data_IF_957852081442
#
_entry.id   IF_957852081442
#
_cell.length_a   1.000
_cell.length_b   1.000
_cell.length_c   1.000
_cell.angle_alpha   90.00
_cell.angle_beta   90.00
_cell.angle_gamma   90.00
#
_symmetry.space_group_name_H-M   'P 1'
#
loop_
_entity.id
_entity.type
_entity.pdbx_description
1 polymer ?
#
# COMPACT_ATOMS: atom_id res chain seq x y z
N UNK A 1 11.31 -4.39 17.67
CA UNK A 1 10.04 -4.00 18.12
C UNK A 1 10.25 -5.84 18.72
N UNK A 2 10.70 -6.69 18.46
CA UNK A 2 10.63 -8.34 19.01
C UNK A 2 10.50 -8.53 20.34
N UNK A 3 10.67 -7.61 21.67
CA UNK A 3 10.79 -7.78 22.81
C UNK A 3 9.41 -7.08 23.18
N UNK A 4 8.32 -6.60 22.28
CA UNK A 4 7.32 -6.31 22.87
C UNK A 4 6.19 -7.65 22.99
N UNK A 5 5.22 -8.04 23.70
CA UNK A 5 4.93 -8.22 24.39
C UNK A 5 3.40 -8.36 23.82
N UNK A 6 2.71 -7.14 23.84
CA UNK A 6 1.56 -6.84 23.33
C UNK A 6 1.52 -6.93 21.84
N UNK A 7 0.71 -7.49 21.46
CA UNK A 7 0.20 -7.63 19.69
C UNK A 7 0.62 -6.10 19.20
N UNK A 8 -0.68 -5.17 19.57
CA UNK A 8 -1.05 -4.36 19.04
C UNK A 8 0.24 -2.73 19.16
N UNK A 9 0.89 -2.83 20.24
CA UNK A 9 2.37 -2.42 20.07
C UNK A 9 3.49 -2.88 19.04
N UNK A 10 3.38 -4.08 19.23
CA UNK A 10 4.58 -4.65 18.34
C UNK A 10 4.30 -4.06 16.90
N UNK A 11 2.99 -4.59 16.55
CA UNK A 11 2.26 -4.04 14.79
C UNK A 11 3.05 -2.72 15.13
N UNK A 12 2.32 -1.79 15.62
CA UNK A 12 2.47 -0.59 15.98
C UNK A 12 4.50 0.35 15.67
N UNK A 13 4.64 -0.65 16.43
CA UNK A 13 6.91 -0.65 16.36
C UNK A 13 7.04 -1.07 15.17
N UNK A 14 6.49 -2.23 14.73
CA UNK A 14 7.07 -2.63 12.98
C UNK A 14 6.93 -1.49 11.96
N UNK A 15 5.95 -0.93 11.62
CA UNK A 15 4.32 -0.25 11.03
C UNK A 15 5.34 1.10 10.82
N UNK A 16 6.02 1.15 12.32
CA UNK A 16 6.54 2.54 12.26
C UNK A 16 8.09 3.05 11.45
N UNK A 17 8.43 1.97 11.81
CA UNK A 17 9.88 1.66 11.24
C UNK A 17 10.03 1.74 9.83
N UNK A 18 8.95 0.48 9.47
CA UNK A 18 8.84 0.05 7.87
C UNK A 18 8.59 1.40 7.30
N UNK A 19 7.70 2.52 7.18
CA UNK A 19 7.32 3.75 7.15
C UNK A 19 8.57 4.59 6.91
N UNK A 20 9.14 5.03 8.21
CA UNK A 20 10.37 5.66 8.22
C UNK A 20 11.48 4.87 7.26
N UNK A 21 11.59 3.91 7.31
CA UNK A 21 12.96 3.23 6.60
C UNK A 21 12.32 2.95 5.04
N UNK A 22 10.91 2.89 5.08
CA UNK A 22 10.43 2.02 3.91
C UNK A 22 11.10 0.66 3.30
N UNK A 23 11.16 0.12 4.26
CA UNK A 23 11.59 -1.20 4.76
C UNK A 23 10.54 -1.95 4.40
N UNK A 24 9.78 -2.80 3.19
CA UNK A 24 8.65 -3.10 3.08
C UNK A 24 8.49 -4.72 4.19
N UNK A 25 9.79 -5.53 4.06
CA UNK A 25 10.10 -6.59 4.92
C UNK A 25 9.56 -6.99 6.42
N UNK A 26 9.61 -5.51 7.17
CA UNK A 26 8.95 -5.38 8.46
C UNK A 26 7.54 -5.40 8.32
N UNK A 27 6.86 -5.52 7.10
CA UNK A 27 5.63 -5.61 7.47
C UNK A 27 5.31 -7.24 7.28
N UNK A 28 5.64 -7.52 6.83
CA UNK A 28 6.10 -9.41 7.38
C UNK A 28 6.12 -10.42 8.71
N UNK A 29 6.43 -8.81 9.95
CA UNK A 29 6.64 -9.00 10.97
C UNK A 29 5.22 -8.72 11.56
N UNK A 30 4.08 -8.51 10.93
CA UNK A 30 2.85 -8.09 11.63
C UNK A 30 1.85 -8.64 11.66
N UNK A 31 1.11 -8.39 12.84
CA UNK A 31 -0.72 -9.62 12.44
C UNK A 31 -1.29 -8.76 10.86
N UNK A 32 -2.02 -10.23 10.07
CA UNK A 32 -2.94 -9.89 9.14
C UNK A 32 -3.77 -8.58 8.91
N UNK A 33 -4.12 -8.02 9.74
CA UNK A 33 -4.92 -6.78 10.00
C UNK A 33 -4.19 -5.67 9.69
N UNK A 34 -3.02 -5.59 10.52
CA UNK A 34 -2.07 -4.07 10.19
C UNK A 34 -1.29 -4.32 9.09
N UNK A 35 -0.79 -5.78 8.48
CA UNK A 35 0.30 -6.00 7.27
C UNK A 35 0.31 -5.20 6.07
N UNK A 36 -1.16 -5.29 5.97
CA UNK A 36 -1.92 -4.58 4.66
C UNK A 36 -1.70 -2.90 4.39
N UNK A 37 -2.37 -2.62 5.36
CA UNK A 37 -1.92 -1.32 5.57
C UNK A 37 -0.15 -0.67 5.54
N UNK A 38 0.30 -1.30 6.15
CA UNK A 38 1.38 -1.29 5.93
C UNK A 38 2.54 -1.12 4.66
N UNK A 39 1.91 -2.52 4.13
CA UNK A 39 2.40 -2.73 2.34
C UNK A 39 1.80 -1.81 2.11
N UNK A 40 0.51 -1.08 1.98
CA UNK A 40 0.03 0.22 0.98
C UNK A 40 0.66 1.05 1.34
N UNK A 41 0.52 1.66 2.49
CA UNK A 41 1.84 3.09 2.94
C UNK A 41 3.07 3.11 2.49
N UNK A 42 4.26 2.22 1.86
CA UNK A 42 5.12 1.96 1.77
C UNK A 42 5.02 1.72 0.04
N UNK A 43 4.27 0.88 -0.43
CA UNK A 43 3.76 0.99 -1.98
C UNK A 43 3.45 2.36 -2.36
N UNK A 44 2.98 3.31 -2.01
CA UNK A 44 2.35 4.80 -2.05
C UNK A 44 3.07 5.83 -2.30
N UNK A 45 3.88 5.88 -0.99
CA UNK A 45 5.36 6.62 -0.57
C UNK A 45 7.03 6.52 -1.35
N UNK A 46 6.68 5.19 -2.12
CA UNK A 46 7.93 4.75 -2.93
C UNK A 46 6.93 4.62 -4.27
N UNK A 47 6.15 4.84 -4.88
CA UNK A 47 5.50 4.47 -5.92
C UNK A 47 5.50 2.83 -6.88
N UNK A 48 6.01 2.10 -5.57
CA UNK A 48 5.94 0.45 -5.76
C UNK A 48 5.02 -0.20 -5.99
N UNK A 49 4.56 -0.30 -7.16
CA UNK A 49 2.90 -1.20 -7.21
C UNK A 49 3.57 -2.63 -6.80
N UNK A 50 4.80 -3.26 -6.97
CA UNK A 50 4.75 -4.42 -6.93
C UNK A 50 4.26 -4.61 -5.26
N UNK A 51 4.19 -4.19 -4.92
CA UNK A 51 4.09 -4.26 -3.13
C UNK A 51 2.65 -4.07 -2.44
N UNK A 52 1.95 -3.72 -3.71
CA UNK A 52 0.36 -3.63 -3.13
C UNK A 52 -0.47 -5.28 -3.72
N UNK A 53 0.87 -6.10 -4.91
CA UNK A 53 0.55 -7.45 -4.35
C UNK A 53 0.49 -8.21 -3.45
N UNK A 54 1.06 -8.21 -2.68
CA UNK A 54 1.80 -8.35 -1.03
C UNK A 54 0.30 -8.39 -0.36
N UNK A 55 -0.94 -6.99 -1.07
CA UNK A 55 -1.78 -6.98 -0.04
C UNK A 55 -3.13 -8.24 0.13
N UNK A 56 -3.43 -8.77 1.18
CA UNK A 56 -4.87 -9.70 1.06
C UNK A 56 -5.77 -9.27 0.58
N UNK A 57 -6.01 -8.09 1.41
CA UNK A 57 -7.68 -7.28 1.26
C UNK A 57 -7.76 -6.65 -0.20
N UNK A 58 -8.84 -7.23 -0.70
CA UNK A 58 -8.81 -6.95 -1.74
C UNK A 58 -9.64 -5.10 -2.48
N UNK A 59 -9.91 -5.13 -1.52
CA UNK A 59 -10.49 -3.64 -1.14
C UNK A 59 -8.93 -2.17 -1.06
N UNK A 60 -8.10 -2.81 0.17
CA UNK A 60 -6.73 -2.21 0.01
C UNK A 60 -5.92 -2.43 -0.43
N UNK A 61 -6.02 -3.49 -1.47
CA UNK A 61 -5.20 -3.78 -2.51
C UNK A 61 -5.36 -2.87 -3.85
N UNK A 62 -6.84 -2.70 -4.54
CA UNK A 62 -7.48 -1.83 -5.21
C UNK A 62 -7.14 -0.71 -4.87
N UNK A 63 -6.92 0.09 -3.71
CA UNK A 63 -7.01 1.66 -3.40
C UNK A 63 -5.32 2.09 -3.74
N UNK A 64 -5.07 0.75 -3.04
CA UNK A 64 -3.07 0.97 -3.12
C UNK A 64 -2.56 0.88 -4.69
N UNK A 65 -3.04 0.19 -5.42
CA UNK A 65 -3.14 0.72 -7.08
C UNK A 65 -3.46 1.28 -7.57
N UNK A 66 -5.21 2.54 -7.19
CA UNK A 66 -5.59 3.27 -7.43
C UNK A 66 -4.54 4.82 -7.29
N UNK A 67 -4.45 5.09 -5.75
CA UNK A 67 -3.56 5.95 -5.60
C UNK A 67 -2.14 5.97 -5.81
N UNK A 68 -1.44 4.73 -6.43
CA UNK A 68 -0.13 4.95 -7.16
C UNK A 68 -0.44 4.73 -8.73
N UNK A 69 -1.37 4.59 -9.32
CA UNK A 69 -1.84 4.95 -11.04
C UNK A 69 -2.17 6.51 -11.07
N UNK A 70 -2.12 7.06 -10.31
CA UNK A 70 -2.76 8.51 -10.45
C UNK A 70 -1.39 9.31 -10.00
N UNK A 71 -0.67 8.87 -8.72
CA UNK A 71 0.26 9.71 -8.61
C UNK A 71 1.84 9.41 -9.40
N UNK A 72 1.59 8.34 -10.10
CA UNK A 72 2.56 7.84 -11.45
C UNK A 72 2.07 8.80 -12.89
N UNK A 73 0.55 8.57 -12.68
CA UNK A 73 0.13 8.84 -14.34
C UNK A 73 0.10 7.23 -15.30
N UNK A 74 0.37 6.59 -14.36
CA UNK A 74 0.43 5.07 -15.01
C UNK A 74 -0.79 4.15 -14.94
N UNK A 75 -1.54 4.23 -16.19
CA UNK A 75 -2.35 4.19 -16.60
C UNK A 75 -2.92 2.59 -16.36
N UNK A 76 -1.54 1.73 -16.53
CA UNK A 76 -1.91 0.62 -16.90
C UNK A 76 -1.80 -0.32 -15.17
N UNK A 77 -2.06 0.61 -14.38
CA UNK A 77 -2.39 0.22 -12.44
C UNK A 77 -3.78 0.34 -12.59
N UNK A 78 -4.65 1.07 -13.46
CA UNK A 78 -5.54 1.08 -13.38
C UNK A 78 -6.66 -0.36 -13.36
N UNK A 79 -6.08 -1.48 -13.90
CA UNK A 79 -6.83 -2.37 -14.65
C UNK A 79 -7.11 -3.45 -13.22
N UNK A 80 -5.86 -2.75 -12.05
CA UNK A 80 -5.61 -3.45 -10.68
C UNK A 80 -6.48 -2.75 -9.60
N UNK A 81 -7.03 -1.31 -9.67
CA UNK A 81 -7.91 -0.53 -8.96
C UNK A 81 -9.24 -1.06 -8.39
N UNK A 82 -9.52 -0.66 -7.69
CA UNK A 82 -10.95 -0.86 -7.10
C UNK A 82 -11.91 -0.42 -7.79
N UNK A 83 -11.91 0.70 -8.85
CA UNK A 83 -12.66 0.88 -10.01
C UNK A 83 -12.06 1.31 -10.99
N UNK A 84 -11.81 0.66 -11.88
CA UNK A 84 -11.15 0.74 -13.15
C UNK A 84 -11.55 2.06 -14.21
N UNK A 85 -12.98 2.18 -14.03
CA UNK A 85 -13.40 3.37 -14.74
C UNK A 85 -13.12 4.51 -14.27
N UNK A 86 -13.03 4.58 -12.92
CA UNK A 86 -13.35 5.81 -12.27
C UNK A 86 -11.63 5.95 -12.44
N UNK A 87 -10.80 5.07 -12.45
CA UNK A 87 -9.48 5.36 -11.68
C UNK A 87 -8.73 6.03 -13.95
N UNK A 88 -9.30 5.84 -14.52
CA UNK A 88 -9.27 6.09 -16.39
C UNK A 88 -10.08 7.71 -16.20
N UNK A 89 -10.61 7.70 -15.61
CA UNK A 89 -11.38 9.28 -15.98
C UNK A 89 -10.34 10.26 -14.97
N UNK A 90 -9.74 9.62 -13.72
CA UNK A 90 -9.59 10.58 -13.03
C UNK A 90 -7.93 11.11 -13.46
N UNK A 91 -7.16 10.03 -14.03
CA UNK A 91 -6.10 10.25 -15.04
C UNK A 91 -5.99 11.20 -16.00
N UNK A 92 -7.47 11.02 -16.85
CA UNK A 92 -7.61 11.87 -18.00
C UNK A 92 -7.90 13.41 -17.30
N UNK A 93 -8.36 13.49 -16.33
CA UNK A 93 -8.48 15.02 -15.67
C UNK A 93 -6.98 15.57 -15.99
N UNK A 94 -6.08 14.86 -14.87
CA UNK A 94 -4.89 15.26 -14.86
C UNK A 94 -3.83 15.01 -15.48
N UNK A 95 -4.02 14.85 -16.71
CA UNK A 95 -3.28 15.17 -17.98
C UNK A 95 -3.73 16.29 -18.76
N UNK A 96 -3.97 17.59 -18.32
CA UNK A 96 -4.67 18.65 -19.36
C UNK A 96 -3.53 19.53 -18.64
#
# INVERSE_FOLDING_TARGET
CEKINNQSWRDECYGSIAQQTKDSSLCEKMTAGARDGCYAGIAIKTKDASLCEKILNGTTKGVCYLEIALETKDASLCEKATNEENCYDQLFLEIK
#
